data_IF_552155050372
#
_entry.id   IF_552155050372
#
_cell.length_a   1.000
_cell.length_b   1.000
_cell.length_c   1.000
_cell.angle_alpha   90.00
_cell.angle_beta   90.00
_cell.angle_gamma   90.00
#
_symmetry.space_group_name_H-M   'P 1'
#
loop_
_entity.id
_entity.type
_entity.pdbx_description
1 polymer ?
#
# COMPACT_ATOMS: atom_id res chain seq x y z
N UNK A 1 10.03 -24.10 -4.78
CA UNK A 1 9.14 -23.19 -3.91
C UNK A 1 9.66 -22.17 -3.14
N UNK A 2 9.62 -20.73 -3.68
CA UNK A 2 9.81 -19.30 -3.22
C UNK A 2 8.93 -19.37 -2.33
N UNK A 3 9.55 -19.62 -1.03
CA UNK A 3 8.53 -18.77 0.04
C UNK A 3 8.14 -17.46 0.18
N UNK A 4 7.45 -16.77 0.08
CA UNK A 4 7.13 -15.54 -0.34
C UNK A 4 6.92 -14.87 1.21
N UNK A 5 7.75 -14.63 1.93
CA UNK A 5 7.91 -13.79 3.18
C UNK A 5 6.76 -12.72 2.71
N UNK A 6 5.78 -12.58 3.64
CA UNK A 6 4.62 -11.82 3.50
C UNK A 6 5.05 -10.33 4.11
N UNK A 7 5.65 -9.09 3.68
CA UNK A 7 5.46 -7.89 4.53
C UNK A 7 4.34 -7.83 5.31
N UNK A 8 4.65 -7.39 6.48
CA UNK A 8 2.98 -7.78 7.63
C UNK A 8 2.50 -5.91 7.06
N UNK A 9 0.94 -5.97 6.25
CA UNK A 9 0.32 -4.99 6.37
C UNK A 9 -0.08 -4.95 8.22
N UNK A 10 -0.06 -3.79 9.00
CA UNK A 10 -0.39 -3.59 10.70
C UNK A 10 -1.77 -3.72 10.30
N UNK A 11 -1.62 -5.34 11.10
CA UNK A 11 -2.72 -5.79 11.66
C UNK A 11 -4.23 -5.71 12.18
N UNK A 12 -5.18 -6.18 11.27
CA UNK A 12 -6.52 -5.32 11.93
C UNK A 12 -7.01 -6.52 12.55
N UNK A 13 -6.88 -6.74 14.22
CA UNK A 13 -7.71 -7.14 15.33
C UNK A 13 -7.16 -6.67 16.29
N UNK A 14 -7.35 -5.78 17.16
CA UNK A 14 -7.37 -5.90 18.53
C UNK A 14 -8.24 -5.82 19.35
N UNK A 15 -8.62 -6.51 19.80
CA UNK A 15 -9.61 -6.29 21.43
C UNK A 15 -10.83 -4.92 21.69
N UNK A 16 -11.55 -5.52 21.71
CA UNK A 16 -13.09 -4.89 22.25
C UNK A 16 -12.96 -4.53 23.32
N UNK A 17 -13.30 -3.28 23.87
CA UNK A 17 -13.73 -2.82 25.51
C UNK A 17 -13.28 -1.88 25.77
N UNK A 18 -13.98 -0.74 25.28
CA UNK A 18 -13.98 0.84 26.22
C UNK A 18 -15.09 1.84 25.52
N UNK A 19 -16.01 1.80 26.04
CA UNK A 19 -17.13 2.76 25.81
C UNK A 19 -16.49 4.03 25.44
N UNK A 20 -16.35 4.54 24.16
CA UNK A 20 -15.48 5.86 24.13
C UNK A 20 -16.74 6.81 23.25
N UNK A 21 -17.67 7.93 23.86
CA UNK A 21 -18.20 8.95 23.69
C UNK A 21 -17.73 9.37 22.31
N UNK A 22 -19.17 9.81 21.29
CA UNK A 22 -18.65 10.50 19.69
C UNK A 22 -18.05 11.97 20.29
N UNK A 23 -16.96 12.04 20.04
CA UNK A 23 -15.61 13.11 19.01
C UNK A 23 -14.73 12.52 18.31
N UNK A 24 -14.52 12.49 17.33
CA UNK A 24 -13.25 12.63 16.05
C UNK A 24 -12.64 11.75 15.71
N UNK A 25 -13.40 10.39 15.01
CA UNK A 25 -12.55 9.59 14.22
C UNK A 25 -12.37 10.52 13.16
N UNK A 26 -11.86 11.40 12.51
CA UNK A 26 -11.25 11.97 11.47
C UNK A 26 -10.93 10.69 10.31
N UNK A 27 -11.42 10.15 9.46
CA UNK A 27 -11.17 9.38 8.93
C UNK A 27 -10.43 10.06 7.62
N UNK A 28 -9.09 10.21 8.20
CA UNK A 28 -8.04 10.89 7.26
C UNK A 28 -8.13 10.37 5.91
N UNK A 29 -9.20 10.23 4.74
CA UNK A 29 -9.15 9.72 3.85
C UNK A 29 -7.94 10.66 3.28
N UNK A 30 -6.20 9.90 3.22
CA UNK A 30 -5.19 10.59 2.37
C UNK A 30 -5.82 10.10 1.18
N UNK A 31 -5.51 11.55 0.08
CA UNK A 31 -5.56 11.62 -1.41
C UNK A 31 -4.26 10.86 -1.79
N UNK A 32 -4.66 10.06 -3.08
CA UNK A 32 -3.53 9.65 -3.52
C UNK A 32 -1.64 10.62 -3.94
N UNK A 33 -1.77 11.11 -3.81
CA UNK A 33 -0.70 12.33 -3.53
C UNK A 33 -0.09 12.61 -2.20
N UNK A 34 -1.00 12.15 -1.26
CA UNK A 34 -0.51 12.49 0.30
C UNK A 34 0.01 11.20 0.26
N UNK A 35 -0.43 10.26 0.07
CA UNK A 35 0.06 8.89 0.36
C UNK A 35 1.55 8.73 -0.43
N UNK A 36 1.70 9.38 -1.52
CA UNK A 36 2.94 9.57 -2.51
C UNK A 36 3.76 10.26 -1.31
N UNK A 37 3.30 11.77 -1.32
CA UNK A 37 4.28 12.51 -0.13
C UNK A 37 4.71 11.37 1.23
N UNK A 38 3.75 11.02 1.63
CA UNK A 38 4.31 10.17 2.71
C UNK A 38 5.37 8.98 2.66
N UNK A 39 5.32 8.24 1.30
CA UNK A 39 5.96 7.06 1.06
C UNK A 39 7.46 7.43 0.72
N UNK A 40 7.05 9.01 -0.42
CA UNK A 40 8.74 9.49 -0.72
C UNK A 40 9.01 9.60 0.84
N UNK A 41 8.56 10.37 2.02
CA UNK A 41 9.28 10.67 3.07
C UNK A 41 9.89 9.55 3.93
N UNK A 42 9.13 8.86 3.88
CA UNK A 42 9.56 6.86 4.05
C UNK A 42 10.73 6.31 3.78
N UNK A 43 10.92 6.25 2.15
CA UNK A 43 12.11 6.25 1.74
C UNK A 43 13.08 6.86 1.91
N UNK A 44 13.00 8.42 2.37
CA UNK A 44 14.11 9.66 2.67
C UNK A 44 14.73 8.91 4.27
N UNK A 45 13.73 9.00 5.47
CA UNK A 45 14.16 9.28 6.65
C UNK A 45 14.44 7.39 7.27
N UNK A 46 13.67 6.54 6.06
CA UNK A 46 13.70 5.14 7.04
C UNK A 46 13.74 4.95 7.88
N UNK A 47 12.71 4.85 8.68
CA UNK A 47 12.43 4.61 10.19
C UNK A 47 12.69 3.33 10.23
N UNK A 48 12.72 2.36 10.93
CA UNK A 48 12.86 1.17 11.62
C UNK A 48 11.91 0.55 12.13
N UNK A 49 11.28 -0.84 11.22
CA UNK A 49 10.12 -1.22 11.47
C UNK A 49 9.19 -0.88 10.35
N UNK A 50 9.39 -0.11 9.52
CA UNK A 50 8.56 0.12 7.92
C UNK A 50 8.74 -0.90 6.92
N UNK A 51 7.37 -1.30 7.33
CA UNK A 51 7.49 -2.50 5.82
C UNK A 51 7.60 -1.67 4.32
N UNK A 52 7.43 -0.39 4.24
CA UNK A 52 7.67 0.79 2.87
C UNK A 52 8.91 0.33 3.24
N UNK A 53 9.99 0.64 3.74
CA UNK A 53 11.57 0.45 4.15
C UNK A 53 11.83 -0.62 3.31
N UNK A 54 11.46 -1.52 3.93
CA UNK A 54 11.47 -3.31 3.90
C UNK A 54 11.50 -3.22 2.31
N UNK A 55 10.09 -2.90 1.73
CA UNK A 55 9.45 -3.31 -0.08
C UNK A 55 10.18 -2.62 -0.81
N UNK A 56 11.18 -1.51 -0.35
CA UNK A 56 11.85 -0.44 -1.10
C UNK A 56 13.81 -1.21 -1.28
N UNK A 57 13.60 -1.62 -0.17
CA UNK A 57 14.91 -2.56 -0.22
C UNK A 57 15.48 -4.01 -0.69
N UNK A 58 14.13 -4.89 -0.81
CA UNK A 58 13.57 -6.06 -1.35
C UNK A 58 14.33 -5.76 -3.30
N UNK A 59 14.20 -4.64 -3.79
CA UNK A 59 14.63 -4.11 -4.90
C UNK A 59 13.37 -4.96 -6.13
N UNK A 60 13.90 -4.16 -7.62
CA UNK A 60 12.93 -4.31 -8.24
C UNK A 60 12.11 -5.30 -8.81
N UNK A 61 12.46 -6.40 -8.15
CA UNK A 61 12.46 -7.68 -9.23
C UNK A 61 11.02 -8.50 -7.82
N UNK A 62 11.34 -8.24 -6.53
CA UNK A 62 10.44 -7.99 -5.73
C UNK A 62 9.02 -7.14 -5.41
N UNK A 63 9.34 -5.96 -6.04
CA UNK A 63 8.22 -5.04 -6.12
C UNK A 63 7.38 -5.62 -7.13
N UNK A 64 8.04 -5.76 -8.58
CA UNK A 64 7.21 -5.86 -9.43
C UNK A 64 6.21 -7.39 -9.44
N UNK A 65 6.86 -8.31 -9.03
CA UNK A 65 6.44 -9.51 -8.22
C UNK A 65 5.15 -9.23 -7.67
N UNK A 66 5.27 -8.25 -6.60
CA UNK A 66 3.84 -7.90 -5.52
C UNK A 66 2.66 -6.93 -6.39
N UNK A 67 3.36 -5.95 -7.56
CA UNK A 67 2.45 -5.41 -8.53
C UNK A 67 1.46 -5.92 -8.94
N UNK A 68 2.19 -7.95 -9.57
CA UNK A 68 1.01 -8.49 -10.06
C UNK A 68 0.55 -9.61 -9.43
N UNK A 69 0.66 -9.39 -7.48
CA UNK A 69 0.06 -10.32 -7.17
C UNK A 69 -1.33 -9.82 -6.76
N UNK A 70 -0.91 -8.27 -6.69
CA UNK A 70 -2.42 -7.69 -5.90
C UNK A 70 -3.22 -7.48 -7.23
N UNK A 71 -2.60 -7.14 -8.72
CA UNK A 71 -3.21 -6.88 -9.90
C UNK A 71 -4.39 -8.33 -10.33
N UNK A 72 -3.65 -9.50 -9.81
CA UNK A 72 -4.37 -10.57 -9.50
C UNK A 72 -5.55 -10.89 -8.53
N UNK A 73 -5.44 -10.12 -7.58
CA UNK A 73 -6.10 -10.20 -6.71
C UNK A 73 -7.46 -9.01 -6.48
N UNK A 74 -7.03 -7.94 -7.14
CA UNK A 74 -7.74 -6.85 -7.64
C UNK A 74 -8.80 -7.44 -8.55
N UNK A 75 -8.70 -8.36 -9.91
CA UNK A 75 -9.21 -8.95 -10.79
C UNK A 75 -10.24 -10.19 -10.20
N UNK A 76 -9.52 -11.37 -9.56
CA UNK A 76 -10.26 -11.59 -8.48
C UNK A 76 -11.30 -11.44 -7.39
N UNK A 77 -11.18 -9.77 -7.07
CA UNK A 77 -12.32 -9.74 -5.95
C UNK A 77 -12.99 -8.59 -6.80
N UNK A 78 -12.59 -8.21 -8.16
CA UNK A 78 -14.10 -7.61 -9.04
C UNK A 78 -14.95 -8.99 -9.35
N UNK A 79 -14.48 -10.08 -9.58
CA UNK A 79 -15.51 -11.19 -10.15
C UNK A 79 -16.66 -11.53 -8.96
N UNK A 80 -15.55 -11.77 -8.09
CA UNK A 80 -15.95 -12.42 -6.76
C UNK A 80 -16.20 -12.25 -5.66
N UNK A 81 -15.79 -11.25 -4.94
CA UNK A 81 -15.72 -10.40 -3.73
C UNK A 81 -16.56 -9.11 -4.04
N UNK A 82 -17.04 -8.74 -2.60
CA UNK A 82 -17.68 -7.62 -2.29
C UNK A 82 -16.74 -6.47 -2.82
N UNK A 83 -17.94 -4.98 -2.98
CA UNK A 83 -17.28 -3.58 -2.99
C UNK A 83 -15.90 -3.18 -2.00
N UNK A 84 -15.89 -3.78 -0.91
CA UNK A 84 -15.49 -3.50 0.08
C UNK A 84 -14.08 -4.38 0.18
N UNK A 85 -14.37 -5.36 -0.19
CA UNK A 85 -13.27 -6.03 -0.52
C UNK A 85 -12.16 -5.81 -2.02
N UNK A 86 -12.75 -5.05 -2.99
CA UNK A 86 -12.34 -5.01 -4.23
C UNK A 86 -11.81 -3.53 -3.98
N UNK A 87 -12.39 -2.80 -3.01
CA UNK A 87 -11.51 -1.25 -2.69
C UNK A 87 -10.23 -1.39 -1.81
N UNK A 88 -10.47 -2.77 -0.95
CA UNK A 88 -9.50 -3.16 -0.47
C UNK A 88 -8.11 -3.51 -0.87
N UNK A 89 -8.36 -4.24 -2.63
CA UNK A 89 -7.62 -5.06 -2.98
C UNK A 89 -6.96 -3.33 -4.09
N UNK A 90 -7.47 -2.80 -4.52
CA UNK A 90 -7.12 -1.59 -5.10
C UNK A 90 -6.39 -0.81 -4.29
N UNK A 91 -6.45 -0.34 -3.04
CA UNK A 91 -5.66 0.35 -2.52
C UNK A 91 -4.46 -0.57 -2.08
N UNK A 92 -4.38 -2.04 -2.00
CA UNK A 92 -2.79 -2.16 -1.76
C UNK A 92 -1.95 -2.16 -3.05
N UNK A 93 -2.92 -2.18 -4.52
CA UNK A 93 -2.56 -2.13 -5.88
C UNK A 93 -1.77 -0.68 -5.96
N UNK A 94 -2.77 0.47 -5.29
CA UNK A 94 -1.55 1.44 -5.63
C UNK A 94 -0.97 2.00 -4.76
N UNK A 95 -1.12 1.14 -3.67
CA UNK A 95 0.40 1.21 -2.68
C UNK A 95 1.53 0.87 -3.67
N UNK A 96 1.44 -0.84 -3.92
CA UNK A 96 2.58 -1.72 -4.79
C UNK A 96 3.33 -0.80 -5.92
N UNK A 97 2.54 -0.03 -6.32
CA UNK A 97 2.62 0.78 -7.60
C UNK A 97 3.24 1.81 -6.83
N UNK A 98 3.19 2.84 -6.13
CA UNK A 98 3.68 3.82 -5.76
C UNK A 98 5.24 3.48 -5.01
N UNK A 99 5.23 2.32 -4.52
CA UNK A 99 6.44 1.47 -3.73
C UNK A 99 7.44 1.26 -4.90
N UNK A 100 6.80 0.91 -6.29
CA UNK A 100 7.69 0.45 -7.56
C UNK A 100 8.06 1.72 -7.71
N UNK A 101 7.26 3.08 -8.09
CA UNK A 101 7.80 4.41 -8.56
C UNK A 101 9.27 4.72 -7.74
N UNK A 102 8.40 4.78 -6.94
CA UNK A 102 9.90 5.14 -5.50
C UNK A 102 11.33 4.26 -5.55
N UNK A 103 11.06 3.16 -5.53
CA UNK A 103 12.45 1.78 -6.27
C UNK A 103 12.99 2.20 -7.48
N UNK A 104 11.82 3.20 -8.28
CA UNK A 104 13.01 3.36 -9.90
C UNK A 104 12.71 4.87 -10.09
N UNK A 105 12.64 5.90 -8.99
CA UNK A 105 13.04 7.07 -8.85
C UNK A 105 11.92 8.09 -10.22
N UNK A 106 10.82 7.06 -10.28
CA UNK A 106 9.75 8.30 -10.75
C UNK A 106 8.85 8.76 -10.29
N UNK A 107 8.55 9.82 -10.95
CA UNK A 107 8.05 10.67 -9.72
C UNK A 107 6.31 10.68 -9.79
N UNK A 108 5.28 11.26 -9.46
CA UNK A 108 3.79 11.54 -9.86
C UNK A 108 3.69 12.01 -11.07
N UNK A 109 4.71 13.60 -11.53
CA UNK A 109 4.68 13.97 -12.52
C UNK A 109 5.33 12.98 -13.87
N UNK A 110 5.52 12.20 -13.80
CA UNK A 110 6.18 11.33 -14.26
C UNK A 110 5.27 10.76 -15.07
N UNK A 111 4.36 10.38 -13.97
CA UNK A 111 2.76 9.59 -14.58
C UNK A 111 2.07 10.49 -14.85
N UNK A 112 1.56 11.44 -14.21
CA UNK A 112 0.46 12.34 -14.42
C UNK A 112 0.68 13.08 -15.97
N UNK A 113 1.87 12.94 -16.37
CA UNK A 113 1.89 13.48 -18.32
C UNK A 113 1.56 12.10 -19.00
N UNK A 114 0.55 11.73 -18.62
CA UNK A 114 0.07 9.96 -19.56
C UNK A 114 -1.15 10.14 -19.07
N UNK A 115 -1.39 10.87 -18.46
CA UNK A 115 -3.01 10.85 -17.74
C UNK A 115 -3.64 12.03 -18.51
#
# INVERSE_FOLDING_TARGET
>A
MVTVAAVPFPDKRGSLGRKMTSDARICFVKTFDELYAELSERARTRPEGSGTVEALAAGVHAQGKKVLEEAGEVWLAAEHESNERLAEEISQLLYRVQVLMLGRGVTLEDVYRYL
#
